data_IF_569652435059
#
_entry.id   IF_569652435059
#
_cell.length_a   1.000
_cell.length_b   1.000
_cell.length_c   1.000
_cell.angle_alpha   90.00
_cell.angle_beta   90.00
_cell.angle_gamma   90.00
#
_symmetry.space_group_name_H-M   'P 1'
#
loop_
_entity.id
_entity.type
_entity.pdbx_description
1 polymer ?
#
# COMPACT_ATOMS: atom_id res chain seq x y z
N UNK A 1 6.41 22.62 -12.54
CA UNK A 1 6.23 21.37 -13.67
C UNK A 1 7.48 20.39 -13.30
N UNK A 2 7.12 19.56 -12.57
CA UNK A 2 8.53 18.14 -11.68
C UNK A 2 8.91 17.86 -12.99
N UNK A 3 9.91 17.60 -13.35
CA UNK A 3 10.50 17.58 -14.23
C UNK A 3 10.54 15.34 -14.06
N UNK A 4 9.94 15.08 -15.04
CA UNK A 4 10.09 13.14 -15.40
C UNK A 4 10.93 13.02 -15.08
N UNK A 5 12.01 12.71 -14.10
CA UNK A 5 13.03 11.74 -14.12
C UNK A 5 13.06 10.85 -14.80
N UNK A 6 14.16 10.96 -15.85
CA UNK A 6 14.16 10.00 -16.66
C UNK A 6 14.58 8.28 -16.51
N UNK A 7 13.61 7.76 -16.76
CA UNK A 7 14.25 6.00 -15.58
C UNK A 7 15.92 6.28 -16.22
N UNK A 8 15.91 6.11 -15.32
CA UNK A 8 18.02 5.70 -15.16
C UNK A 8 18.45 4.20 -16.21
N UNK A 9 19.33 4.53 -17.27
CA UNK A 9 19.70 3.33 -17.95
C UNK A 9 19.43 2.06 -17.19
N UNK A 10 19.86 2.06 -16.21
CA UNK A 10 19.62 0.62 -15.41
C UNK A 10 18.67 -0.18 -15.33
N UNK A 11 17.00 0.99 -15.09
CA UNK A 11 15.97 0.16 -14.78
C UNK A 11 15.41 -0.66 -16.67
N UNK A 12 15.49 0.36 -17.30
CA UNK A 12 15.77 -0.20 -18.71
C UNK A 12 16.20 -1.53 -19.51
N UNK A 13 17.26 -1.75 -18.29
CA UNK A 13 18.03 -3.22 -18.98
C UNK A 13 17.63 -4.14 -18.64
N UNK A 14 17.73 -3.96 -17.03
CA UNK A 14 16.62 -4.85 -16.15
C UNK A 14 15.33 -5.38 -16.25
N UNK A 15 14.67 -4.66 -16.85
CA UNK A 15 13.37 -4.92 -17.67
C UNK A 15 13.47 -5.76 -19.06
N UNK A 16 14.16 -5.29 -19.49
CA UNK A 16 14.61 -6.47 -21.11
C UNK A 16 15.47 -7.18 -20.77
N UNK A 17 16.42 -7.33 -19.64
CA UNK A 17 16.48 -8.95 -19.23
C UNK A 17 15.92 -9.65 -18.66
N UNK A 18 14.82 -9.06 -17.72
CA UNK A 18 13.51 -9.74 -17.59
C UNK A 18 12.58 -10.17 -18.35
N UNK A 19 12.62 -10.02 -19.66
CA UNK A 19 11.63 -10.21 -20.69
C UNK A 19 12.39 -10.92 -21.39
N UNK A 20 14.00 -10.91 -21.76
CA UNK A 20 14.36 -12.17 -22.13
C UNK A 20 14.15 -13.27 -21.66
N UNK A 21 14.24 -13.27 -20.14
CA UNK A 21 13.98 -14.68 -19.19
C UNK A 21 13.14 -15.22 -19.07
N UNK A 22 12.08 -14.08 -19.06
CA UNK A 22 10.31 -14.95 -19.08
C UNK A 22 10.27 -15.44 -20.47
N UNK A 23 10.90 -14.95 -21.55
CA UNK A 23 10.44 -15.50 -22.43
C UNK A 23 10.97 -16.59 -23.18
N UNK A 24 12.24 -16.62 -22.55
CA UNK A 24 13.07 -17.93 -22.45
C UNK A 24 12.48 -19.39 -21.88
N UNK A 25 11.45 -18.78 -20.63
CA UNK A 25 11.45 -19.87 -20.26
C UNK A 25 9.89 -20.40 -20.89
N UNK A 26 9.46 -19.58 -21.08
CA UNK A 26 8.11 -19.76 -21.76
C UNK A 26 8.00 -20.45 -22.96
N UNK A 27 9.73 -20.04 -23.81
CA UNK A 27 9.53 -20.86 -24.86
C UNK A 27 10.37 -22.47 -25.13
N UNK A 28 11.01 -22.77 -23.39
CA UNK A 28 11.52 -23.87 -23.08
C UNK A 28 9.79 -24.92 -21.96
N UNK A 29 9.37 -24.36 -22.25
CA UNK A 29 8.35 -24.98 -21.67
C UNK A 29 7.44 -25.68 -22.40
N UNK A 30 7.08 -27.18 -22.32
CA UNK A 30 6.66 -28.34 -23.54
C UNK A 30 4.96 -28.06 -23.36
N UNK A 31 4.32 -27.22 -22.46
CA UNK A 31 2.90 -27.42 -22.75
C UNK A 31 2.24 -26.22 -23.17
N UNK A 32 2.63 -24.99 -23.71
CA UNK A 32 2.35 -23.53 -24.11
C UNK A 32 2.42 -23.50 -25.36
N UNK A 33 2.50 -24.27 -26.78
CA UNK A 33 3.19 -23.43 -28.34
C UNK A 33 1.92 -22.92 -29.16
N UNK A 34 0.54 -23.08 -28.03
CA UNK A 34 -0.29 -21.85 -28.70
C UNK A 34 -1.06 -20.46 -28.38
N UNK A 35 -0.31 -20.12 -28.06
CA UNK A 35 -0.55 -18.71 -27.30
C UNK A 35 1.19 -17.60 -26.83
N UNK A 36 1.79 -17.51 -27.71
CA UNK A 36 3.16 -16.65 -27.27
C UNK A 36 2.69 -15.15 -27.07
N UNK A 37 1.43 -14.63 -27.31
CA UNK A 37 0.60 -13.27 -27.39
C UNK A 37 0.12 -13.48 -26.36
N UNK A 38 0.21 -14.09 -24.87
CA UNK A 38 -0.82 -14.09 -24.12
C UNK A 38 0.28 -13.85 -22.54
N UNK A 39 1.30 -13.72 -22.78
CA UNK A 39 2.32 -13.79 -21.52
C UNK A 39 1.14 -12.42 -20.57
N UNK A 40 0.76 -12.79 -19.30
CA UNK A 40 -0.09 -12.10 -18.47
C UNK A 40 1.12 -11.05 -18.02
N UNK A 41 0.62 -9.75 -18.27
CA UNK A 41 1.82 -8.94 -17.34
C UNK A 41 2.11 -8.70 -16.33
N UNK A 42 1.14 -9.73 -15.31
CA UNK A 42 1.74 -9.87 -14.28
C UNK A 42 2.76 -10.47 -14.14
N UNK A 43 3.01 -11.84 -14.89
CA UNK A 43 4.52 -12.38 -14.73
C UNK A 43 5.72 -11.75 -15.51
N UNK A 44 5.17 -10.68 -16.25
CA UNK A 44 6.40 -10.42 -17.17
C UNK A 44 7.24 -9.23 -15.63
N UNK A 45 6.03 -8.41 -15.01
CA UNK A 45 6.59 -7.21 -13.99
C UNK A 45 6.82 -7.93 -12.92
N UNK A 46 6.06 -9.18 -12.20
CA UNK A 46 6.92 -10.42 -11.38
C UNK A 46 8.36 -10.56 -11.59
N UNK A 47 8.63 -11.07 -12.96
CA UNK A 47 10.31 -11.39 -12.98
C UNK A 47 11.16 -9.89 -13.37
N UNK A 48 10.55 -9.13 -13.67
CA UNK A 48 11.58 -7.83 -13.42
C UNK A 48 11.62 -7.45 -12.33
N UNK A 49 10.75 -7.56 -11.28
CA UNK A 49 10.82 -7.33 -9.74
C UNK A 49 11.53 -8.09 -9.20
N UNK A 50 11.82 -9.56 -9.36
CA UNK A 50 12.47 -10.25 -9.41
C UNK A 50 14.45 -10.48 -9.33
N UNK A 51 14.31 -10.04 -10.77
CA UNK A 51 15.72 -9.71 -11.07
C UNK A 51 16.32 -8.31 -10.69
N UNK A 52 15.12 -7.64 -10.55
CA UNK A 52 15.55 -6.15 -9.86
C UNK A 52 16.00 -6.19 -8.25
N UNK A 53 15.16 -6.84 -7.35
CA UNK A 53 15.34 -6.87 -5.99
C UNK A 53 16.96 -8.19 -6.08
N UNK A 54 17.30 -8.48 -6.48
CA UNK A 54 18.68 -9.58 -7.03
C UNK A 54 19.63 -8.58 -7.29
N UNK A 55 19.78 -8.07 -8.16
CA UNK A 55 20.90 -7.28 -8.38
C UNK A 55 21.00 -6.23 -7.13
N UNK A 56 19.71 -5.39 -6.83
CA UNK A 56 20.18 -5.11 -5.44
C UNK A 56 20.62 -5.19 -4.53
N UNK A 57 20.08 -6.72 -3.97
CA UNK A 57 20.73 -7.21 -3.12
C UNK A 57 22.49 -7.94 -3.53
N UNK A 58 22.62 -8.02 -5.14
CA UNK A 58 24.23 -8.08 -5.03
C UNK A 58 24.80 -7.00 -4.68
N UNK A 59 24.28 -5.45 -4.95
CA UNK A 59 25.15 -4.47 -5.14
C UNK A 59 25.43 -4.11 -3.59
N UNK A 60 24.70 -3.99 -2.84
CA UNK A 60 24.44 -4.27 -1.44
C UNK A 60 25.47 -5.20 -0.71
N UNK A 61 25.24 -6.17 -0.80
CA UNK A 61 25.69 -7.64 -0.65
C UNK A 61 26.79 -8.79 -0.64
N UNK A 62 27.20 -8.58 -1.97
CA UNK A 62 27.83 -8.65 -2.92
C UNK A 62 27.41 -10.78 -3.51
N UNK A 63 26.17 -10.64 -3.13
CA UNK A 63 25.80 -11.71 -3.33
C UNK A 63 24.33 -11.62 -4.30
N UNK A 64 24.22 -12.46 -4.95
CA UNK A 64 23.11 -12.86 -6.14
C UNK A 64 22.11 -13.71 -5.26
N UNK A 65 20.86 -13.49 -5.31
CA UNK A 65 20.18 -14.53 -3.92
C UNK A 65 18.87 -14.87 -4.76
N UNK A 66 18.41 -15.85 -5.65
CA UNK A 66 17.68 -15.78 -5.85
C UNK A 66 15.88 -16.34 -5.35
N UNK A 67 15.92 -16.41 -4.07
CA UNK A 67 15.04 -16.94 -3.31
C UNK A 67 14.32 -15.88 -2.29
N UNK A 68 14.70 -14.77 -2.35
CA UNK A 68 14.56 -13.48 -1.53
C UNK A 68 13.25 -13.05 -2.12
N UNK A 69 13.06 -12.61 -3.17
CA UNK A 69 11.89 -12.20 -3.52
C UNK A 69 10.15 -12.33 -2.79
N UNK A 70 10.36 -14.66 -3.03
CA UNK A 70 9.76 -15.25 -2.43
C UNK A 70 9.54 -14.99 -0.97
N UNK A 71 10.45 -15.00 -0.39
CA UNK A 71 10.58 -15.26 0.73
C UNK A 71 9.75 -13.89 1.82
N UNK A 72 10.22 -12.73 0.61
CA UNK A 72 9.41 -11.29 1.16
C UNK A 72 8.45 -11.67 1.00
N UNK A 73 7.81 -12.17 -0.01
CA UNK A 73 6.08 -12.60 -0.48
C UNK A 73 5.67 -13.21 0.39
N UNK A 74 6.53 -14.25 1.13
CA UNK A 74 5.53 -15.49 2.24
C UNK A 74 5.91 -14.48 3.68
N UNK A 75 6.10 -13.94 4.23
CA UNK A 75 6.69 -12.97 4.99
C UNK A 75 5.65 -11.66 5.34
N UNK A 76 5.30 -11.26 3.76
CA UNK A 76 4.90 -9.84 3.80
C UNK A 76 3.22 -10.79 4.25
N UNK A 77 2.84 -11.95 3.33
CA UNK A 77 1.49 -12.23 3.78
C UNK A 77 1.26 -13.18 5.21
N UNK A 78 1.91 -13.32 5.35
CA UNK A 78 1.50 -14.01 7.00
C UNK A 78 1.03 -13.55 8.11
N UNK A 79 0.09 -13.77 8.64
CA UNK A 79 -0.20 -13.14 10.09
C UNK A 79 -0.03 -13.85 11.13
N UNK A 80 0.51 -13.12 12.18
CA UNK A 80 1.12 -14.07 13.39
C UNK A 80 0.21 -13.72 14.66
N UNK A 81 -1.03 -14.00 15.38
CA UNK A 81 -2.00 -14.22 16.36
C UNK A 81 -2.65 -12.91 15.94
N UNK A 82 -2.94 -12.78 14.78
CA UNK A 82 -3.98 -11.67 13.73
C UNK A 82 -3.20 -10.43 13.82
N UNK A 83 -1.83 -10.30 13.68
CA UNK A 83 -1.10 -8.94 13.48
C UNK A 83 -0.22 -9.28 12.33
N UNK A 84 -0.70 -8.17 11.91
CA UNK A 84 0.09 -7.88 10.27
C UNK A 84 1.66 -7.73 10.85
N UNK A 85 2.50 -8.73 10.20
CA UNK A 85 4.06 -8.91 11.00
C UNK A 85 4.79 -6.95 10.28
N UNK A 86 5.26 -6.43 11.05
CA UNK A 86 5.77 -4.96 10.40
C UNK A 86 7.43 -5.49 10.85
N UNK A 87 8.33 -5.74 10.15
CA UNK A 87 9.86 -5.38 9.93
C UNK A 87 10.79 -4.82 8.96
N UNK A 88 11.88 -4.88 9.05
CA UNK A 88 12.97 -4.07 8.45
C UNK A 88 14.07 -5.41 8.10
N UNK A 89 14.35 -5.67 7.12
CA UNK A 89 15.57 -6.42 6.19
C UNK A 89 16.37 -5.32 5.85
N UNK A 90 17.61 -4.84 6.40
CA UNK A 90 19.02 -4.06 5.92
C UNK A 90 19.59 -5.32 4.90
N UNK A 91 20.20 -4.92 3.69
CA UNK A 91 20.79 -5.88 2.75
C UNK A 91 22.53 -5.07 3.03
N UNK A 92 22.93 -5.74 3.84
CA UNK A 92 24.67 -5.51 4.01
C UNK A 92 25.61 -6.48 4.12
N UNK A 93 26.36 -6.52 3.48
CA UNK A 93 27.64 -7.16 3.69
C UNK A 93 28.63 -7.97 5.09
N UNK A 94 28.45 -8.67 5.65
CA UNK A 94 28.72 -9.14 6.67
C UNK A 94 30.24 -9.29 6.82
N UNK A 95 30.92 -8.40 8.09
CA UNK A 95 31.58 -8.17 8.27
C UNK A 95 32.24 -6.76 7.73
N UNK A 96 31.38 -5.74 6.99
CA UNK A 96 31.37 -4.71 6.36
C UNK A 96 31.55 -3.68 8.11
N UNK A 97 33.42 -2.51 7.75
CA UNK A 97 33.42 -2.27 8.99
C UNK A 97 32.35 -0.76 9.42
N UNK A 98 31.66 -0.60 8.23
CA UNK A 98 30.78 1.03 8.70
C UNK A 98 29.52 -0.09 8.94
N UNK A 99 28.92 -1.38 9.84
CA UNK A 99 28.23 -1.61 10.29
C UNK A 99 28.69 -2.55 11.11
N UNK A 100 28.02 -2.24 12.34
CA UNK A 100 28.63 -3.09 13.74
C UNK A 100 27.18 -3.39 14.08
N UNK A 101 26.84 -5.15 14.10
CA UNK A 101 25.39 -5.57 14.88
C UNK A 101 25.13 -4.93 16.59
N UNK A 102 24.06 -4.40 16.70
CA UNK A 102 24.05 -4.65 18.26
C UNK A 102 23.77 -6.33 18.65
N UNK A 103 23.10 -7.07 17.61
CA UNK A 103 22.99 -8.56 18.35
C UNK A 103 23.84 -8.92 16.99
N UNK A 104 24.91 -10.04 17.52
CA UNK A 104 25.05 -10.80 16.89
C UNK A 104 24.84 -12.07 17.00
N UNK A 105 24.49 -12.93 15.45
CA UNK A 105 24.12 -14.36 15.74
C UNK A 105 25.30 -15.41 15.75
N UNK A 106 25.56 -16.16 16.87
CA UNK A 106 26.34 -17.00 16.78
C UNK A 106 26.33 -18.38 15.91
N UNK A 107 25.20 -17.78 15.11
CA UNK A 107 24.77 -19.14 14.52
C UNK A 107 23.98 -18.19 13.21
N UNK A 108 24.19 -17.76 11.91
CA UNK A 108 23.29 -17.05 11.07
C UNK A 108 22.45 -18.19 10.60
N UNK A 109 21.02 -17.23 10.28
CA UNK A 109 19.86 -18.38 9.40
C UNK A 109 19.66 -18.03 8.63
N UNK A 110 19.84 -19.21 7.69
CA UNK A 110 19.91 -18.94 6.00
C UNK A 110 18.65 -18.91 5.80
N UNK A 111 18.33 -18.44 4.75
CA UNK A 111 16.98 -17.95 4.37
C UNK A 111 16.06 -18.83 3.74
N UNK A 112 16.29 -20.13 3.58
CA UNK A 112 15.65 -21.71 3.35
C UNK A 112 15.19 -21.47 4.92
N UNK A 113 15.17 -21.32 6.05
CA UNK A 113 14.71 -21.62 7.11
C UNK A 113 14.06 -21.06 7.87
N UNK A 114 12.21 -21.22 6.35
CA UNK A 114 11.46 -20.20 6.77
C UNK A 114 10.61 -19.58 7.92
N UNK A 115 10.65 -21.00 9.10
CA UNK A 115 10.21 -20.79 10.02
C UNK A 115 11.04 -20.03 11.39
N UNK A 116 12.43 -20.25 10.98
CA UNK A 116 13.73 -19.12 11.70
C UNK A 116 13.09 -17.90 11.35
N UNK A 117 13.53 -17.12 9.84
CA UNK A 117 13.30 -16.46 9.54
C UNK A 117 11.71 -15.55 10.17
N UNK A 118 11.14 -15.88 9.77
CA UNK A 118 9.87 -15.25 10.60
C UNK A 118 9.74 -15.11 11.75
N UNK A 119 10.33 -15.72 13.05
CA UNK A 119 10.60 -15.63 14.03
C UNK A 119 11.79 -13.80 14.27
N UNK A 120 12.59 -13.93 13.43
CA UNK A 120 13.45 -13.18 13.27
C UNK A 120 12.47 -11.27 13.22
N UNK A 121 12.01 -11.32 11.98
CA UNK A 121 10.82 -10.46 11.35
C UNK A 121 9.88 -9.90 12.26
N UNK A 122 9.63 -10.91 13.57
CA UNK A 122 8.40 -10.68 14.53
C UNK A 122 9.23 -9.73 15.24
N UNK A 123 10.69 -10.64 15.41
CA UNK A 123 11.63 -9.16 16.40
C UNK A 123 11.94 -7.83 15.90
N UNK A 124 12.11 -7.69 14.64
CA UNK A 124 12.79 -6.70 13.62
C UNK A 124 11.50 -5.54 14.00
N UNK A 125 11.95 -4.53 14.35
CA UNK A 125 11.48 -3.10 14.77
C UNK A 125 11.98 -2.00 13.99
N UNK A 126 11.15 -0.99 14.42
CA UNK A 126 11.54 0.43 13.57
C UNK A 126 13.52 0.96 14.26
N UNK A 127 13.26 -0.06 15.51
CA UNK A 127 14.61 0.16 15.94
C UNK A 127 15.60 -1.08 15.68
N UNK A 128 15.44 -1.75 15.70
CA UNK A 128 16.54 -2.83 15.42
C UNK A 128 15.99 -3.75 14.23
N UNK A 129 16.82 -3.55 13.11
CA UNK A 129 16.07 -3.90 11.85
C UNK A 129 17.32 -5.44 11.51
N UNK A 130 16.86 -6.16 10.54
CA UNK A 130 17.34 -7.74 10.90
C UNK A 130 18.36 -7.63 9.76
N UNK A 131 19.55 -7.68 9.75
CA UNK A 131 20.91 -7.94 8.87
C UNK A 131 20.78 -8.76 8.21
N UNK A 132 21.07 -8.95 6.59
CA UNK A 132 21.27 -10.10 5.19
C UNK A 132 22.01 -9.89 4.49
N UNK A 133 22.89 -10.57 4.55
CA UNK A 133 24.23 -11.05 3.60
C UNK A 133 24.31 -11.36 2.34
N UNK A 134 22.76 -11.68 1.85
CA UNK A 134 22.69 -12.30 0.48
C UNK A 134 22.20 -13.64 0.49
N UNK A 135 22.55 -14.53 1.75
CA UNK A 135 22.19 -15.94 2.27
C UNK A 135 21.58 -16.27 3.38
N UNK A 136 22.25 -15.31 4.30
CA UNK A 136 22.05 -15.46 5.79
C UNK A 136 21.56 -14.28 6.62
N UNK A 137 20.78 -14.25 7.68
CA UNK A 137 20.50 -13.49 8.21
C UNK A 137 21.35 -13.76 9.87
N UNK A 138 21.97 -12.36 9.84
CA UNK A 138 23.16 -12.67 10.71
C UNK A 138 23.23 -11.68 12.06
N UNK A 139 22.02 -10.85 12.14
CA UNK A 139 22.05 -10.14 13.33
C UNK A 139 21.41 -8.87 13.52
N UNK A 140 21.23 -8.35 14.17
CA UNK A 140 20.20 -7.21 14.15
C UNK A 140 21.06 -5.54 14.36
N UNK A 141 20.58 -4.61 13.94
CA UNK A 141 21.03 -3.19 14.01
C UNK A 141 20.16 -2.21 14.29
N UNK A 142 20.52 -1.42 14.82
CA UNK A 142 19.95 -0.05 15.02
C UNK A 142 19.50 0.57 13.92
N UNK A 143 18.10 0.85 13.31
CA UNK A 143 18.07 0.95 11.96
C UNK A 143 18.62 2.50 11.99
N UNK A 144 18.44 3.89 13.15
CA UNK A 144 19.10 4.98 12.74
C UNK A 144 20.47 5.21 12.26
N UNK A 145 21.23 4.11 12.88
CA UNK A 145 22.71 4.23 12.43
C UNK A 145 22.87 3.65 10.30
N UNK A 146 21.82 3.15 9.85
CA UNK A 146 21.87 2.68 8.96
C UNK A 146 20.61 2.93 7.63
N UNK A 147 20.31 4.37 7.77
CA UNK A 147 18.52 4.89 7.20
C UNK A 147 18.95 4.56 5.74
N UNK A 148 20.32 5.03 5.63
CA UNK A 148 20.74 5.82 3.98
C UNK A 148 20.80 3.85 3.46
N UNK A 149 20.96 3.02 3.81
CA UNK A 149 21.00 2.07 3.07
C UNK A 149 19.65 1.33 2.09
N UNK A 150 19.77 0.18 1.37
CA UNK A 150 19.26 -0.77 0.68
C UNK A 150 18.41 -1.37 2.05
N UNK A 151 16.84 -1.19 2.30
CA UNK A 151 15.97 -2.33 3.05
C UNK A 151 14.56 -2.62 2.68
N UNK A 152 14.30 -3.72 2.87
CA UNK A 152 13.11 -3.89 2.83
C UNK A 152 12.44 -3.47 3.97
N UNK A 153 10.72 -3.18 4.24
CA UNK A 153 9.83 -2.75 4.75
C UNK A 153 8.58 -3.81 4.39
N UNK A 154 8.41 -4.88 5.62
CA UNK A 154 7.10 -5.19 5.91
C UNK A 154 5.84 -4.41 5.94
N UNK A 155 4.72 -4.39 5.54
CA UNK A 155 3.71 -3.39 5.89
C UNK A 155 2.73 -4.23 6.47
N UNK A 156 2.50 -5.46 6.50
CA UNK A 156 1.69 -6.38 6.63
C UNK A 156 0.72 -6.60 5.69
N UNK A 157 -0.26 -7.38 5.50
CA UNK A 157 -1.31 -7.85 4.53
C UNK A 157 -0.34 -8.10 3.31
N UNK A 158 0.18 -8.46 2.97
CA UNK A 158 1.07 -9.24 1.63
C UNK A 158 1.46 -7.84 1.00
N UNK A 159 1.67 -6.57 1.55
CA UNK A 159 2.80 -6.16 1.65
C UNK A 159 4.08 -5.38 2.04
N UNK A 160 4.87 -5.40 0.81
CA UNK A 160 6.42 -5.01 1.53
C UNK A 160 6.94 -3.98 0.13
N UNK A 161 8.07 -3.10 0.76
CA UNK A 161 8.35 -2.20 0.39
C UNK A 161 10.28 -2.72 0.07
N UNK A 162 11.14 -2.04 -0.95
CA UNK A 162 12.26 -1.63 -1.05
C UNK A 162 12.87 -0.31 -0.92
N UNK A 163 13.42 0.02 -0.27
CA UNK A 163 13.92 1.32 -0.06
C UNK A 163 15.06 1.88 -0.24
N UNK A 164 15.73 2.59 -0.39
CA UNK A 164 17.10 3.26 -0.22
C UNK A 164 17.10 4.40 0.62
N UNK A 165 16.87 4.73 2.36
CA UNK A 165 17.13 6.13 2.41
C UNK A 165 15.35 6.36 2.70
N UNK A 166 15.29 7.13 1.96
CA UNK A 166 13.17 7.93 1.62
C UNK A 166 12.97 7.19 0.59
N UNK A 167 14.00 7.00 -0.60
CA UNK A 167 13.55 7.02 -1.61
C UNK A 167 13.02 5.38 -1.55
N UNK A 168 11.61 5.36 -2.40
CA UNK A 168 11.12 4.37 -2.51
C UNK A 168 11.22 3.66 -3.85
N UNK A 169 11.92 2.71 -3.89
CA UNK A 169 12.67 1.58 -4.77
C UNK A 169 11.69 0.48 -5.60
N UNK A 170 10.89 0.08 -5.29
CA UNK A 170 9.97 -1.11 -5.51
C UNK A 170 8.30 -1.21 -4.50
N UNK A 171 7.85 -1.61 -4.60
CA UNK A 171 6.74 -1.63 -3.70
C UNK A 171 5.99 -3.40 -4.71
N UNK A 172 5.66 -4.44 -3.30
CA UNK A 172 5.00 -5.43 -4.00
C UNK A 172 3.73 -5.66 -3.18
N UNK A 173 2.85 -5.91 -3.67
CA UNK A 173 1.22 -6.57 -3.13
C UNK A 173 0.97 -7.49 -3.55
N UNK A 174 0.96 -8.63 -2.63
CA UNK A 174 0.43 -10.33 -2.82
C UNK A 174 1.37 -10.97 -3.94
N UNK A 175 2.94 -10.97 -3.97
CA UNK A 175 3.47 -11.09 -4.87
C UNK A 175 3.44 -10.20 -6.27
N UNK A 176 2.44 -9.12 -6.21
CA UNK A 176 2.49 -8.78 -7.65
C UNK A 176 2.84 -6.99 -7.79
N UNK A 177 3.80 -6.82 -8.44
CA UNK A 177 4.97 -5.34 -7.74
C UNK A 177 3.41 -4.28 -8.30
N UNK A 178 3.58 -2.94 -8.10
CA UNK A 178 3.08 -1.90 -7.86
C UNK A 178 3.17 -1.24 -8.78
N UNK A 179 2.27 -0.38 -9.32
CA UNK A 179 2.97 0.60 -10.47
C UNK A 179 2.82 1.97 -9.67
N UNK A 180 3.65 2.83 -10.03
CA UNK A 180 3.87 3.98 -8.71
C UNK A 180 2.59 4.57 -9.23
N UNK A 181 1.84 5.21 -10.01
CA UNK A 181 0.28 5.33 -10.45
C UNK A 181 -0.80 4.95 -9.90
N UNK A 182 -0.56 4.32 -9.07
CA UNK A 182 -1.39 3.38 -8.00
C UNK A 182 -0.69 3.37 -6.71
N UNK A 183 -0.14 4.42 -6.42
CA UNK A 183 0.50 4.67 -5.30
C UNK A 183 -0.44 5.65 -4.70
N UNK A 184 -1.21 5.94 -4.15
CA UNK A 184 -1.85 7.21 -3.12
C UNK A 184 -0.67 8.53 -2.81
N UNK A 185 -0.70 9.06 -3.34
CA UNK A 185 0.19 10.74 -2.87
C UNK A 185 -1.07 11.41 -2.48
N UNK A 186 -0.19 12.05 -1.69
CA UNK A 186 -0.97 13.83 -1.43
C UNK A 186 -1.58 14.31 -2.37
N UNK A 187 -0.70 14.68 -3.87
CA UNK A 187 -1.30 15.05 -4.50
C UNK A 187 -2.45 14.65 -4.84
N UNK A 188 -2.11 13.28 -5.42
CA UNK A 188 -3.44 12.73 -6.07
C UNK A 188 -5.13 13.18 -5.32
N UNK A 189 -4.88 12.97 -4.01
CA UNK A 189 -5.58 12.95 -2.55
C UNK A 189 -6.29 14.26 -3.12
N UNK A 190 -5.18 15.02 -2.81
CA UNK A 190 -5.79 16.66 -2.67
C UNK A 190 -6.68 17.17 -4.11
N UNK A 191 -6.19 16.62 -5.07
CA UNK A 191 -6.36 16.84 -6.81
C UNK A 191 -7.78 16.08 -7.01
N UNK A 192 -8.24 15.13 -6.30
CA UNK A 192 -9.72 14.40 -5.72
C UNK A 192 -10.87 15.37 -4.97
N UNK A 193 -9.86 16.22 -3.99
CA UNK A 193 -11.03 16.81 -2.55
C UNK A 193 -10.91 17.96 -3.81
N UNK A 194 -10.16 18.47 -4.69
CA UNK A 194 -10.40 19.82 -5.22
C UNK A 194 -11.42 19.51 -5.91
N UNK A 195 -11.69 18.54 -6.98
CA UNK A 195 -12.54 18.18 -7.63
C UNK A 195 -13.88 18.17 -6.97
N UNK A 196 -14.13 17.60 -5.94
CA UNK A 196 -15.74 16.86 -5.67
C UNK A 196 -16.13 18.11 -4.75
N UNK A 197 -14.88 18.71 -4.05
CA UNK A 197 -15.09 19.78 -2.66
C UNK A 197 -14.42 21.23 -3.29
N UNK A 198 -14.94 21.36 -3.77
CA UNK A 198 -14.03 23.07 -4.37
C UNK A 198 -14.20 24.04 -3.80
N UNK A 199 -15.05 23.75 -2.31
CA UNK A 199 -14.72 25.09 -1.15
C UNK A 199 -14.07 24.44 -0.08
N UNK A 200 -13.13 23.64 -0.63
CA UNK A 200 -12.29 23.29 0.66
C UNK A 200 -10.87 24.10 0.37
N UNK A 201 -10.53 25.01 1.44
CA UNK A 201 -9.45 25.83 1.36
C UNK A 201 -8.14 24.82 1.66
N UNK A 202 -6.63 25.84 1.95
CA UNK A 202 -5.78 24.61 1.97
C UNK A 202 -5.35 23.79 3.39
N UNK A 203 -5.84 24.37 4.16
CA UNK A 203 -5.59 23.73 5.63
C UNK A 203 -7.01 22.86 5.74
N UNK A 204 -7.75 22.90 5.09
CA UNK A 204 -8.92 22.04 4.79
C UNK A 204 -8.35 20.64 4.04
N UNK A 205 -7.50 20.53 3.00
CA UNK A 205 -6.93 19.71 2.14
C UNK A 205 -6.25 19.09 3.06
N UNK A 206 -4.96 19.84 3.80
CA UNK A 206 -4.06 18.89 4.55
C UNK A 206 -4.94 18.27 5.96
N UNK A 207 -5.92 18.97 6.61
CA UNK A 207 -6.80 18.10 6.99
C UNK A 207 -7.19 16.97 7.29
N UNK A 208 -7.45 16.88 5.83
CA UNK A 208 -8.44 15.81 5.39
C UNK A 208 -7.59 14.39 5.11
N UNK A 209 -6.56 14.98 4.02
CA UNK A 209 -5.15 14.34 3.77
C UNK A 209 -4.98 13.34 5.20
N UNK A 210 -4.84 14.26 5.99
CA UNK A 210 -4.28 13.26 7.98
C UNK A 210 -5.46 12.42 8.12
N UNK A 211 -6.68 13.07 8.16
CA UNK A 211 -7.39 11.81 8.29
C UNK A 211 -7.95 10.40 7.79
N UNK A 212 -7.88 10.40 6.22
CA UNK A 212 -7.36 9.71 5.04
C UNK A 212 -6.36 8.91 5.84
N UNK A 213 -5.28 9.52 5.97
CA UNK A 213 -3.84 8.18 6.60
C UNK A 213 -3.73 7.59 7.22
N UNK A 214 -4.42 8.65 8.81
CA UNK A 214 -5.12 7.31 9.73
C UNK A 214 -5.89 6.43 9.36
N UNK A 215 -7.10 6.88 8.77
CA UNK A 215 -8.04 5.83 8.62
C UNK A 215 -7.32 4.95 7.59
N UNK A 216 -6.84 4.78 6.61
CA UNK A 216 -6.05 3.95 5.79
C UNK A 216 -4.50 3.19 6.37
N UNK A 217 -4.59 3.34 7.83
CA UNK A 217 -3.57 2.41 8.77
C UNK A 217 -4.71 1.47 10.13
N UNK A 218 -5.93 1.45 9.07
CA UNK A 218 -6.66 1.00 10.58
C UNK A 218 -6.40 -0.59 9.87
N UNK A 219 -6.66 -1.68 10.71
CA UNK A 219 -6.67 -3.25 10.67
C UNK A 219 -8.05 -3.87 9.51
N UNK A 220 -8.87 -2.76 10.19
CA UNK A 220 -10.17 -3.02 9.05
C UNK A 220 -10.71 -2.26 8.76
N UNK A 221 -11.38 -2.48 7.60
CA UNK A 221 -11.53 -1.52 6.80
C UNK A 221 -13.02 -0.81 6.49
N UNK A 222 -12.76 0.32 6.08
CA UNK A 222 -13.77 1.75 6.80
C UNK A 222 -13.94 2.33 5.67
N UNK A 223 -15.36 3.26 5.47
CA UNK A 223 -15.71 4.59 4.80
C UNK A 223 -15.56 5.60 5.48
N UNK A 224 -15.39 6.95 4.87
CA UNK A 224 -15.72 8.46 5.16
C UNK A 224 -16.01 9.13 3.56
N UNK A 225 -17.15 9.14 4.35
CA UNK A 225 -17.73 10.54 3.43
C UNK A 225 -17.65 11.66 3.61
N UNK A 226 -17.15 12.41 3.08
CA UNK A 226 -16.73 13.98 3.18
C UNK A 226 -17.90 14.70 2.33
N UNK A 227 -18.69 15.51 2.95
CA UNK A 227 -19.86 16.30 2.53
C UNK A 227 -20.05 17.50 2.68
N UNK A 228 -20.36 19.14 2.55
CA UNK A 228 -20.84 20.13 3.12
C UNK A 228 -22.27 19.49 3.57
N UNK A 229 -22.80 18.69 2.98
CA UNK A 229 -24.07 18.36 3.37
C UNK A 229 -23.98 17.05 4.57
N UNK A 230 -23.20 17.19 5.46
CA UNK A 230 -23.17 16.44 6.82
C UNK A 230 -23.84 16.25 7.40
N UNK A 231 -24.34 17.03 7.73
CA UNK A 231 -25.38 17.56 9.44
C UNK A 231 -26.66 17.03 8.64
N UNK A 232 -27.25 17.03 7.46
CA UNK A 232 -28.51 17.44 6.61
C UNK A 232 -28.46 15.76 6.53
N UNK A 233 -27.31 14.55 5.58
CA UNK A 233 -27.36 13.56 5.23
C UNK A 233 -27.08 12.55 6.92
N UNK A 234 -26.50 13.00 7.93
CA UNK A 234 -26.63 12.22 9.31
C UNK A 234 -28.54 11.88 9.77
N UNK A 235 -28.70 13.45 9.44
CA UNK A 235 -30.71 13.10 9.82
C UNK A 235 -31.19 12.47 9.03
N UNK A 236 -31.32 12.49 7.69
CA UNK A 236 -31.61 11.66 6.35
C UNK A 236 -31.23 10.71 7.10
N UNK A 237 -30.42 9.78 7.05
CA UNK A 237 -30.19 8.46 7.24
C UNK A 237 -29.79 8.11 9.01
N UNK A 238 -30.82 9.24 9.62
CA UNK A 238 -30.69 8.59 11.32
C UNK A 238 -31.19 6.85 11.44
N UNK A 239 -32.13 6.77 10.66
CA UNK A 239 -32.69 5.56 11.04
C UNK A 239 -31.13 4.05 10.73
N UNK A 240 -30.30 4.00 10.45
CA UNK A 240 -29.13 3.71 9.22
C UNK A 240 -28.17 3.88 9.73
N UNK A 241 -27.72 5.03 10.94
CA UNK A 241 -26.57 5.27 11.44
C UNK A 241 -26.62 5.94 13.21
N UNK A 242 -25.51 6.59 13.19
CA UNK A 242 -25.58 6.83 14.77
C UNK A 242 -25.25 8.36 14.84
N UNK A 243 -26.15 9.14 14.85
CA UNK A 243 -26.00 10.89 14.32
C UNK A 243 -25.41 11.13 15.94
N UNK A 244 -24.05 11.71 15.59
CA UNK A 244 -23.64 12.25 17.08
C UNK A 244 -23.70 13.71 16.87
N UNK A 245 -23.38 14.57 17.86
CA UNK A 245 -22.82 15.74 17.73
C UNK A 245 -21.60 16.24 17.85
N UNK A 246 -21.41 17.17 16.34
CA UNK A 246 -20.44 17.21 15.26
C UNK A 246 -18.85 17.13 16.23
N UNK A 247 -17.91 16.31 16.00
CA UNK A 247 -16.26 16.55 16.70
C UNK A 247 -15.62 16.09 15.37
N UNK A 248 -14.50 17.07 15.97
CA UNK A 248 -13.29 16.77 14.89
C UNK A 248 -12.31 15.29 14.73
N UNK A 249 -12.42 15.35 14.07
CA UNK A 249 -11.55 13.73 13.37
C UNK A 249 -9.94 14.52 13.80
N UNK A 250 -9.68 14.35 15.11
CA UNK A 250 -8.48 13.82 15.40
C UNK A 250 -7.70 12.69 14.81
N UNK A 251 -6.36 12.68 15.60
CA UNK A 251 -5.79 11.41 15.06
C UNK A 251 -6.21 9.94 16.17
N UNK A 252 -6.36 10.21 17.23
CA UNK A 252 -7.41 9.41 18.29
C UNK A 252 -8.73 9.31 17.95
N UNK A 253 -9.49 10.41 17.60
CA UNK A 253 -10.82 10.02 17.38
C UNK A 253 -10.88 9.53 15.90
N UNK A 254 -10.16 9.78 14.84
CA UNK A 254 -10.19 8.80 13.75
C UNK A 254 -10.09 7.28 14.01
N UNK A 255 -8.87 7.20 14.69
CA UNK A 255 -8.82 5.64 15.03
C UNK A 255 -9.94 4.83 15.57
N UNK A 256 -10.43 5.64 16.63
CA UNK A 256 -11.47 5.26 17.21
C UNK A 256 -13.15 5.03 16.43
N UNK A 257 -13.02 5.96 15.57
CA UNK A 257 -14.74 5.33 14.93
C UNK A 257 -14.03 4.98 13.39
N UNK A 258 -12.83 4.98 13.04
CA UNK A 258 -12.87 3.87 11.80
C UNK A 258 -12.62 2.67 12.16
N UNK A 259 -12.61 1.98 13.47
CA UNK A 259 -12.73 0.69 13.57
C UNK A 259 -13.95 0.07 13.89
N UNK A 260 -14.88 0.83 13.76
CA UNK A 260 -16.44 0.55 13.80
C UNK A 260 -16.74 0.17 11.99
N UNK A 261 -17.69 -0.96 12.35
CA UNK A 261 -18.56 -0.91 10.77
C UNK A 261 -19.02 -0.18 10.09
N UNK A 262 -19.30 0.47 8.90
CA UNK A 262 -19.92 0.93 7.93
C UNK A 262 -19.58 2.57 8.18
N UNK A 263 -19.98 3.75 7.26
CA UNK A 263 -19.19 4.56 7.17
C UNK A 263 -19.66 5.84 7.92
N UNK A 264 -18.20 6.56 8.03
CA UNK A 264 -18.15 7.99 9.29
C UNK A 264 -19.10 9.00 7.93
N UNK A 265 -19.67 9.91 8.19
CA UNK A 265 -20.11 11.07 7.68
C UNK A 265 -19.76 12.31 8.23
N UNK A 266 -18.80 12.90 7.54
CA UNK A 266 -18.27 13.93 7.97
C UNK A 266 -18.12 14.92 7.22
N UNK A 267 -17.84 16.18 7.65
CA UNK A 267 -18.11 17.65 7.00
C UNK A 267 -16.55 17.91 6.23
N UNK A 268 -16.59 18.99 5.34
CA UNK A 268 -15.57 19.40 4.86
C UNK A 268 -15.17 19.64 5.54
N UNK A 269 -14.81 20.47 6.52
CA UNK A 269 -13.84 21.23 7.59
C UNK A 269 -13.57 19.79 8.71
N UNK A 270 -13.81 18.08 8.38
CA UNK A 270 -12.92 17.31 8.79
C UNK A 270 -14.17 17.02 10.17
N UNK A 271 -14.90 17.23 10.36
CA UNK A 271 -15.78 17.27 11.46
C UNK A 271 -16.72 15.77 11.66
N UNK A 272 -16.74 14.86 12.34
CA UNK A 272 -18.09 14.03 11.50
C UNK A 272 -19.56 13.87 12.88
N UNK A 273 -20.31 13.65 11.95
CA UNK A 273 -22.10 14.05 12.43
C UNK A 273 -23.14 12.58 12.33
N UNK A 274 -22.16 11.57 11.96
CA UNK A 274 -22.92 10.23 12.49
C UNK A 274 -21.74 9.40 11.99
N UNK A 275 -22.36 8.15 12.91
CA UNK A 275 -21.02 6.46 12.37
C UNK A 275 -21.96 5.86 12.17
N UNK A 276 -21.08 4.95 11.48
CA UNK A 276 -21.66 3.32 11.28
C UNK A 276 -22.57 3.22 10.20
N UNK A 277 -22.40 4.46 9.18
CA UNK A 277 -23.81 4.80 8.57
C UNK A 277 -24.08 3.56 7.42
N UNK A 278 -24.99 3.05 6.70
CA UNK A 278 -25.48 2.15 5.91
C UNK A 278 -25.65 3.55 4.84
N UNK A 279 -25.08 3.13 3.72
CA UNK A 279 -25.53 4.02 2.26
C UNK A 279 -25.72 3.19 1.84
N UNK A 280 -26.87 4.41 1.80
CA UNK A 280 -28.37 4.12 0.62
C UNK A 280 -28.01 4.99 -0.60
N UNK A 281 -28.17 4.07 -1.98
CA UNK A 281 -28.31 4.76 -3.35
C UNK A 281 -29.09 4.07 -3.53
N UNK A 282 -30.10 4.55 -5.13
CA UNK A 282 -30.52 3.90 -5.93
C UNK A 282 -29.59 3.05 -7.16
N UNK A 283 -30.41 1.64 -6.86
CA UNK A 283 -28.95 0.80 -7.57
C UNK A 283 -29.07 1.72 -9.40
N UNK A 284 -28.05 2.26 -9.36
CA UNK A 284 -27.49 2.98 -10.82
C UNK A 284 -26.87 1.69 -11.41
N UNK A 285 -26.52 1.97 -12.83
CA UNK A 285 -25.40 1.09 -13.13
C UNK A 285 -24.15 1.90 -12.75
N UNK A 286 -23.74 2.60 -11.38
CA UNK A 286 -22.87 3.06 -10.98
C UNK A 286 -21.85 1.93 -10.49
N UNK A 287 -22.39 0.94 -9.81
CA UNK A 287 -21.35 -0.41 -9.48
C UNK A 287 -20.96 -1.90 -10.48
N UNK A 288 -19.67 -2.18 -10.03
CA UNK A 288 -19.29 -3.05 -10.80
C UNK A 288 -19.50 -4.12 -10.22
N UNK A 289 -19.76 -5.88 -10.45
CA UNK A 289 -19.66 -6.91 -9.94
C UNK A 289 -18.07 -6.81 -9.45
N UNK A 290 -17.59 -6.49 -10.11
CA UNK A 290 -15.52 -6.82 -9.82
C UNK A 290 -15.53 -5.98 -8.42
N UNK A 291 -16.09 -5.26 -7.87
CA UNK A 291 -16.00 -4.20 -6.70
C UNK A 291 -16.78 -5.09 -5.02
N UNK A 292 -15.98 -4.69 -4.39
CA UNK A 292 -16.92 -5.11 -3.08
C UNK A 292 -18.01 -4.75 -2.73
N UNK A 293 -18.78 -4.97 -1.87
CA UNK A 293 -20.26 -3.97 -1.47
C UNK A 293 -20.07 -2.27 -1.32
N UNK A 294 -19.39 -2.24 -0.10
CA UNK A 294 -18.38 -0.74 -0.12
C UNK A 294 -18.48 -0.03 -0.85
N UNK A 295 -17.55 -0.47 -2.09
CA UNK A 295 -17.64 0.99 -3.41
C UNK A 295 -19.00 0.65 -3.90
N UNK A 296 -19.65 -0.12 -4.21
CA UNK A 296 -20.79 -0.01 -5.22
C UNK A 296 -22.02 0.45 -4.12
N UNK A 297 -21.84 0.76 -3.06
CA UNK A 297 -23.02 1.44 -2.08
C UNK A 297 -22.23 2.75 -2.66
N UNK A 298 -21.13 3.00 -2.30
CA UNK A 298 -20.29 4.32 -2.23
C UNK A 298 -20.40 5.24 -3.77
N UNK A 299 -20.32 4.24 -4.39
CA UNK A 299 -20.35 4.66 -5.71
C UNK A 299 -21.95 4.92 -6.48
N UNK A 300 -23.16 4.16 -5.64
CA UNK A 300 -24.43 4.49 -5.78
C UNK A 300 -24.81 5.65 -4.93
N UNK A 301 -24.50 5.83 -3.91
CA UNK A 301 -24.92 7.09 -2.97
C UNK A 301 -23.96 8.40 -3.75
N UNK A 302 -23.01 8.58 -4.27
CA UNK A 302 -22.35 9.42 -4.81
C UNK A 302 -22.92 9.98 -6.27
N UNK A 303 -23.42 8.91 -6.83
CA UNK A 303 -24.36 9.10 -8.00
C UNK A 303 -25.74 10.21 -7.52
N UNK A 304 -26.50 9.49 -6.34
CA UNK A 304 -28.09 10.01 -6.16
C UNK A 304 -27.78 10.72 -5.05
N UNK A 305 -26.48 11.40 -4.28
CA UNK A 305 -26.26 12.23 -3.16
C UNK A 305 -26.80 14.08 -4.16
N UNK A 306 -27.76 14.48 -3.06
CA UNK A 306 -27.89 15.86 -3.53
C UNK A 306 -26.74 17.28 -3.14
N UNK A 307 -25.89 16.73 -2.68
CA UNK A 307 -24.70 17.46 -2.21
C UNK A 307 -23.38 16.81 -2.75
N UNK A 308 -22.67 18.06 -3.06
CA UNK A 308 -21.15 17.37 -3.33
C UNK A 308 -20.64 16.53 -2.49
N UNK A 309 -20.28 15.33 -2.95
CA UNK A 309 -19.49 14.50 -1.98
C UNK A 309 -18.57 13.59 -2.68
N UNK A 310 -17.57 13.42 -1.70
CA UNK A 310 -16.41 12.53 -1.79
C UNK A 310 -16.11 11.51 -0.55
N UNK A 311 -16.21 9.99 -1.11
CA UNK A 311 -16.07 8.75 -0.47
C UNK A 311 -15.05 8.00 -0.15
N UNK A 312 -13.51 8.31 0.81
CA UNK A 312 -12.47 7.64 0.69
C UNK A 312 -13.00 6.31 1.58
N UNK A 313 -12.32 5.54 0.49
CA UNK A 313 -12.82 3.80 1.00
C UNK A 313 -11.42 2.94 1.51
N UNK A 314 -11.37 2.55 2.52
CA UNK A 314 -10.08 1.66 2.65
C UNK A 314 -11.01 -0.14 3.09
N UNK A 315 -10.03 -0.82 2.01
CA UNK A 315 -10.29 -2.35 2.40
C UNK A 315 -9.44 -2.92 3.06
N UNK A 316 -10.05 -4.20 3.35
CA UNK A 316 -9.66 -4.68 4.31
C UNK A 316 -8.33 -5.42 3.89
N UNK A 317 -7.94 -5.75 2.59
CA UNK A 317 -6.63 -5.82 2.06
C UNK A 317 -5.66 -4.81 1.36
N UNK A 318 -5.84 -3.52 2.15
CA UNK A 318 -5.18 -2.40 2.40
C UNK A 318 -5.03 -1.57 1.27
N UNK A 319 -5.82 -1.62 0.12
CA UNK A 319 -6.23 -0.74 -1.14
C UNK A 319 -7.19 0.05 -0.41
N UNK A 320 -6.99 1.24 -1.44
CA UNK A 320 -7.36 2.48 -1.07
C UNK A 320 -8.41 2.76 -2.31
N UNK A 321 -9.62 3.03 -2.52
CA UNK A 321 -10.57 3.66 -3.45
C UNK A 321 -11.04 4.67 -3.38
N UNK A 322 -10.78 6.12 -3.76
CA UNK A 322 -11.85 7.27 -3.79
C UNK A 322 -13.03 7.15 -4.86
N UNK A 323 -14.66 7.68 -4.47
CA UNK A 323 -14.76 7.65 -5.37
C UNK A 323 -15.87 9.47 -4.95
N UNK A 324 -16.03 10.03 -6.56
CA UNK A 324 -16.27 9.65 -7.69
C UNK A 324 -14.93 9.10 -8.36
N UNK A 325 -14.32 8.58 -9.05
CA UNK A 325 -12.91 8.61 -9.56
C UNK A 325 -12.56 9.65 -10.31
N UNK A 326 -11.30 9.96 -10.66
CA UNK A 326 -10.80 11.59 -11.38
C UNK A 326 -11.47 11.16 -12.73
N UNK A 327 -10.97 10.37 -13.59
CA UNK A 327 -11.62 10.02 -14.80
C UNK A 327 -13.02 9.11 -15.06
N UNK A 328 -14.24 9.30 -14.63
CA UNK A 328 -15.34 8.40 -14.40
C UNK A 328 -15.83 8.16 -15.91
N UNK A 329 -15.21 8.68 -17.24
CA UNK A 329 -15.67 8.22 -18.70
C UNK A 329 -14.20 7.39 -19.31
N UNK A 330 -13.43 6.72 -18.10
CA UNK A 330 -12.23 5.59 -18.73
C UNK A 330 -12.67 4.30 -18.24
N UNK A 331 -12.60 3.87 -19.77
CA UNK A 331 -12.95 2.51 -19.43
C UNK A 331 -13.45 1.70 -18.10
N UNK A 332 -14.39 1.14 -17.41
CA UNK A 332 -15.47 0.65 -16.29
C UNK A 332 -13.91 -0.13 -15.53
N UNK A 333 -12.90 -0.72 -16.29
CA UNK A 333 -11.65 -1.78 -16.24
C UNK A 333 -10.52 -0.87 -15.67
N UNK A 334 -10.70 0.48 -15.65
CA UNK A 334 -9.24 1.31 -15.60
C UNK A 334 -9.85 2.26 -14.34
N UNK A 335 -10.43 1.66 -13.40
CA UNK A 335 -10.71 1.91 -11.49
C UNK A 335 -9.58 1.86 -11.10
N UNK A 336 -8.88 3.31 -11.15
CA UNK A 336 -7.47 2.91 -10.34
C UNK A 336 -8.09 2.65 -8.70
N UNK A 337 -6.88 1.78 -7.95
CA UNK A 337 -7.17 1.58 -6.50
C UNK A 337 -5.68 1.70 -6.37
N UNK A 338 -6.11 2.85 -4.92
CA UNK A 338 -4.24 3.02 -4.79
C UNK A 338 -3.90 2.30 -3.27
N UNK A 339 -2.71 2.35 -3.24
CA UNK A 339 -2.10 1.41 -2.31
C UNK A 339 -1.67 2.96 -1.21
N UNK A 340 -1.38 2.91 -0.20
CA UNK A 340 -1.02 4.00 0.75
C UNK A 340 0.57 3.95 0.48
N UNK A 341 1.26 5.20 0.94
CA UNK A 341 3.03 5.28 1.31
C UNK A 341 2.68 5.53 2.37
N UNK A 342 3.13 4.63 3.29
CA UNK A 342 3.09 5.02 4.90
C UNK A 342 4.07 6.63 5.23
N UNK A 343 3.49 7.32 6.04
CA UNK A 343 3.90 8.32 6.07
C UNK A 343 5.70 8.43 6.82
N UNK A 344 5.85 7.14 7.48
CA UNK A 344 7.23 7.56 8.14
C UNK A 344 8.50 7.70 7.09
N UNK A 345 8.03 8.17 5.37
CA UNK A 345 9.39 8.15 4.63
C UNK A 345 9.00 9.39 4.15
N UNK A 346 8.82 10.42 4.87
CA UNK A 346 8.77 12.00 4.80
C UNK A 346 9.74 12.81 5.74
#
# INVERSE_FOLDING_TARGET
>A
RAAATEPKPFVIRQLFDALVYVSLQYCLSPRQSETFFGLAPDLLSRAASQLFLQKISQEATGRMNYGLYELCCDLAAAQYEGRAGAGYIILARRGSKDIKPSIEFRRPVHLSHNTGVRKLIEMASQQFALLFDGDYFYGFVDFDQIRDRHHILFKGRGIWTMQRGEQLLAMVSYGTPVEADRILTKDVFQAHVRKCLPMVDHDGLEKLWNIAMIAAEQPVGTNILFTPGAKQEAKRLASQCIPIRPVALTADVTTQLTAIDGTLIADANGNVHAVGAIMDGSSTHSGTWQRGGRYNSAANYVTSSPHPSMIFIVSQDGYVDIVPPMNPKGDKWSMKRYLKLNSTAI
#
